data_IF_718584016461
#
_entry.id   IF_718584016461
#
_cell.length_a   1.000
_cell.length_b   1.000
_cell.length_c   1.000
_cell.angle_alpha   90.00
_cell.angle_beta   90.00
_cell.angle_gamma   90.00
#
_symmetry.space_group_name_H-M   'P 1'
#
loop_
_entity.id
_entity.type
_entity.pdbx_description
1 polymer ?
#
# COMPACT_ATOMS: atom_id res chain seq x y z
N UNK A 1 -9.56 12.76 -13.57
CA UNK A 1 -7.94 12.78 -13.53
C UNK A 1 -7.60 13.16 -14.85
N UNK A 2 -6.58 13.86 -14.18
CA UNK A 2 -5.63 15.29 -15.59
C UNK A 2 -5.09 14.45 -16.75
N UNK A 3 -5.49 14.91 -17.85
CA UNK A 3 -4.47 14.32 -19.01
C UNK A 3 -3.22 14.13 -18.59
N UNK A 4 -2.53 15.10 -18.42
CA UNK A 4 -1.08 15.51 -18.25
C UNK A 4 -0.52 13.98 -17.44
N UNK A 5 -1.46 13.70 -16.32
CA UNK A 5 -0.69 12.70 -15.61
C UNK A 5 -1.29 10.97 -15.65
N UNK A 6 -2.45 11.36 -16.99
CA UNK A 6 -2.87 9.90 -17.41
C UNK A 6 -1.69 9.70 -18.94
N UNK A 7 -1.34 10.19 -19.36
CA UNK A 7 -0.08 10.63 -20.37
C UNK A 7 1.25 10.19 -20.15
N UNK A 8 1.48 10.58 -18.76
CA UNK A 8 2.82 10.24 -18.15
C UNK A 8 2.80 9.24 -17.85
N UNK A 9 1.69 8.39 -16.89
CA UNK A 9 1.13 6.89 -16.71
C UNK A 9 1.45 6.10 -17.60
N UNK A 10 1.44 6.58 -19.03
CA UNK A 10 1.64 5.46 -20.32
C UNK A 10 2.81 5.66 -21.11
N UNK A 11 3.98 6.33 -20.38
CA UNK A 11 4.94 6.38 -21.24
C UNK A 11 6.25 6.10 -20.22
N UNK A 12 7.00 4.74 -20.80
CA UNK A 12 7.79 4.26 -19.35
C UNK A 12 9.16 5.80 -18.79
N UNK A 13 9.42 6.30 -19.25
CA UNK A 13 10.11 7.32 -18.83
C UNK A 13 9.30 8.01 -17.57
N UNK A 14 8.52 8.67 -18.18
CA UNK A 14 7.67 9.19 -17.08
C UNK A 14 6.69 8.65 -16.37
N UNK A 15 6.42 7.28 -16.30
CA UNK A 15 5.59 6.55 -15.35
C UNK A 15 6.57 5.98 -14.14
N UNK A 16 7.99 5.78 -14.27
CA UNK A 16 8.77 5.84 -13.37
C UNK A 16 8.79 7.08 -12.34
N UNK A 17 9.07 8.37 -12.76
CA UNK A 17 9.05 9.86 -12.63
C UNK A 17 7.73 10.05 -11.75
N UNK A 18 6.92 9.55 -11.94
CA UNK A 18 5.21 9.81 -11.45
C UNK A 18 5.39 9.31 -10.18
N UNK A 19 5.67 7.61 -10.38
CA UNK A 19 5.65 6.47 -9.23
C UNK A 19 6.28 7.67 -7.61
N UNK A 20 7.31 8.10 -8.58
CA UNK A 20 8.17 8.86 -7.57
C UNK A 20 7.31 10.12 -6.79
N UNK A 21 6.98 10.65 -7.68
CA UNK A 21 6.25 11.76 -7.44
C UNK A 21 4.77 11.11 -6.33
N UNK A 22 4.32 10.40 -6.61
CA UNK A 22 3.32 9.80 -5.37
C UNK A 22 4.45 9.91 -4.42
N UNK A 23 5.11 9.18 -4.54
CA UNK A 23 5.71 8.99 -2.62
C UNK A 23 6.48 10.29 -2.15
N UNK A 24 6.63 11.75 -2.75
CA UNK A 24 6.92 12.84 -2.26
C UNK A 24 5.80 13.59 -1.41
N UNK A 25 6.03 13.59 -0.02
CA UNK A 25 5.46 13.87 0.95
C UNK A 25 4.91 15.33 0.50
N UNK A 26 3.77 15.80 0.99
CA UNK A 26 3.51 17.32 0.79
C UNK A 26 3.86 17.82 2.34
N UNK A 27 4.60 17.45 3.37
CA UNK A 27 4.96 18.22 3.86
C UNK A 27 6.41 18.73 3.56
N UNK A 28 6.62 20.19 3.99
CA UNK A 28 8.11 20.46 3.34
C UNK A 28 9.10 20.16 3.67
N UNK A 29 9.41 20.26 4.93
CA UNK A 29 10.59 19.90 5.37
C UNK A 29 11.26 18.33 4.95
N UNK A 30 9.76 17.23 4.81
CA UNK A 30 10.12 15.83 4.60
C UNK A 30 10.29 16.00 3.20
N UNK A 31 9.62 16.87 2.05
CA UNK A 31 9.74 16.66 0.54
C UNK A 31 10.94 16.92 0.28
N UNK A 32 11.77 18.17 0.96
CA UNK A 32 13.12 18.87 0.60
C UNK A 32 14.35 17.83 0.82
N UNK A 33 13.92 17.04 2.32
CA UNK A 33 14.62 15.51 2.31
C UNK A 33 14.85 14.47 1.18
N UNK A 34 13.60 14.13 0.77
CA UNK A 34 13.20 13.23 -0.43
C UNK A 34 13.80 13.65 -1.44
N UNK A 35 13.39 14.65 -1.64
CA UNK A 35 14.10 15.83 -3.45
C UNK A 35 15.55 15.64 -3.30
N UNK A 36 15.98 15.87 -2.29
CA UNK A 36 17.65 16.19 -2.38
C UNK A 36 18.29 14.16 -2.21
N UNK A 37 17.59 13.72 -1.41
CA UNK A 37 18.17 12.66 -1.98
C UNK A 37 17.99 11.42 -2.85
N UNK A 38 16.35 11.66 -3.34
CA UNK A 38 16.28 11.44 -4.84
C UNK A 38 17.12 12.13 -5.79
N UNK A 39 17.82 13.27 -6.12
CA UNK A 39 18.52 14.19 -6.65
C UNK A 39 20.27 13.19 -6.88
N UNK A 40 20.32 13.12 -5.45
CA UNK A 40 21.51 12.30 -5.30
C UNK A 40 22.31 10.85 -5.87
N UNK A 41 20.93 10.16 -6.12
CA UNK A 41 20.64 9.13 -6.47
C UNK A 41 20.10 8.81 -7.51
N UNK A 42 19.50 9.80 -8.36
CA UNK A 42 18.48 9.23 -9.77
C UNK A 42 19.32 10.00 -10.97
N UNK A 43 18.72 9.28 -11.78
CA UNK A 43 19.35 10.03 -13.17
C UNK A 43 18.69 12.22 -13.23
N UNK A 44 19.18 12.93 -13.88
CA UNK A 44 19.26 13.89 -13.91
C UNK A 44 17.78 14.32 -14.43
N UNK A 45 17.29 13.72 -15.34
CA UNK A 45 16.27 13.74 -16.34
C UNK A 45 15.06 12.97 -15.51
N UNK A 46 15.23 11.62 -14.75
CA UNK A 46 14.32 11.14 -14.20
C UNK A 46 13.73 12.53 -12.85
N UNK A 47 14.98 13.17 -12.15
CA UNK A 47 14.40 14.12 -11.15
C UNK A 47 13.90 14.72 -11.53
N UNK A 48 14.28 15.49 -12.75
CA UNK A 48 13.64 16.67 -13.13
C UNK A 48 12.15 16.45 -13.95
N UNK A 49 11.79 15.52 -14.21
CA UNK A 49 10.74 14.87 -14.68
C UNK A 49 9.72 14.43 -13.44
N UNK A 50 10.61 13.83 -12.25
CA UNK A 50 9.36 13.88 -10.97
C UNK A 50 9.06 15.12 -10.38
N UNK A 51 10.31 16.35 -10.22
CA UNK A 51 9.77 17.57 -10.27
C UNK A 51 8.68 18.42 -11.03
N UNK A 52 8.18 18.14 -12.10
CA UNK A 52 7.32 18.56 -13.13
C UNK A 52 5.97 17.76 -12.22
N UNK A 53 5.84 16.82 -12.13
CA UNK A 53 4.77 15.78 -12.04
C UNK A 53 4.33 16.13 -10.31
N UNK A 54 5.48 16.15 -9.80
CA UNK A 54 5.06 16.36 -7.88
C UNK A 54 4.07 17.48 -7.79
N UNK A 55 3.85 18.76 -8.62
CA UNK A 55 2.32 19.74 -7.91
C UNK A 55 1.34 18.97 -8.60
N UNK A 56 1.34 18.76 -9.68
CA UNK A 56 0.11 17.96 -10.58
C UNK A 56 -0.46 16.72 -9.62
N UNK A 57 0.66 16.48 -9.02
CA UNK A 57 0.09 14.42 -8.38
C UNK A 57 -0.53 15.18 -6.72
N UNK A 58 0.13 16.35 -6.10
CA UNK A 58 -0.58 16.67 -5.01
C UNK A 58 -1.77 17.13 -5.15
N UNK A 59 -2.13 17.94 -6.27
CA UNK A 59 -3.40 18.28 -6.51
C UNK A 59 -4.74 17.10 -6.58
N UNK A 60 -4.01 15.90 -6.95
CA UNK A 60 -5.02 14.85 -7.16
C UNK A 60 -5.79 14.62 -5.38
N UNK A 61 -6.99 14.12 -5.42
CA UNK A 61 -7.77 13.89 -4.38
C UNK A 61 -7.18 12.33 -4.40
N UNK A 62 -6.64 12.18 -2.94
CA UNK A 62 -6.53 10.75 -2.68
C UNK A 62 -6.87 9.53 -3.24
N UNK A 63 -8.08 9.70 -3.62
CA UNK A 63 -9.09 8.58 -4.35
C UNK A 63 -8.59 8.20 -6.09
N UNK A 64 -7.69 8.90 -6.50
CA UNK A 64 -7.06 9.35 -7.63
C UNK A 64 -5.87 8.19 -8.03
N UNK A 65 -4.90 8.46 -6.78
CA UNK A 65 -3.59 7.88 -6.59
C UNK A 65 -3.25 6.61 -7.16
N UNK A 66 -4.23 5.81 -6.00
CA UNK A 66 -4.10 4.50 -6.04
C UNK A 66 -4.65 3.94 -7.65
N UNK A 67 -5.43 4.54 -8.54
CA UNK A 67 -5.95 4.66 -9.97
C UNK A 67 -4.91 4.92 -10.67
N UNK A 68 -4.13 6.17 -10.50
CA UNK A 68 -3.33 6.64 -11.25
C UNK A 68 -1.85 5.55 -10.97
N UNK A 69 -1.61 4.75 -10.03
CA UNK A 69 -0.38 3.99 -9.83
C UNK A 69 -0.86 2.68 -10.76
N UNK A 70 -2.17 2.40 -10.73
CA UNK A 70 -2.10 1.04 -11.57
C UNK A 70 -2.61 1.52 -13.28
N UNK A 71 -2.26 2.54 -13.46
CA UNK A 71 -2.45 3.13 -15.19
C UNK A 71 -0.71 3.01 -15.14
N UNK A 72 -0.02 2.95 -14.41
CA UNK A 72 1.35 3.08 -14.15
C UNK A 72 2.08 1.63 -14.77
N UNK A 73 1.37 1.40 -14.84
CA UNK A 73 2.23 -0.10 -14.43
C UNK A 73 2.35 -1.47 -16.10
N UNK A 74 1.36 -0.93 -17.15
CA UNK A 74 1.94 -1.44 -18.80
C UNK A 74 3.28 -0.53 -18.68
N UNK A 75 3.51 0.66 -18.89
CA UNK A 75 4.70 1.15 -18.74
C UNK A 75 5.86 0.82 -18.00
N UNK A 76 5.48 0.79 -17.01
CA UNK A 76 6.85 0.13 -16.10
C UNK A 76 7.10 -1.38 -16.15
N UNK A 77 6.36 -1.76 -16.80
CA UNK A 77 6.81 -3.61 -17.47
C UNK A 77 7.82 -3.37 -18.47
N UNK A 78 7.98 -2.59 -19.18
CA UNK A 78 8.67 -2.19 -20.25
C UNK A 78 10.04 -2.04 -19.92
N UNK A 79 10.13 -1.86 -18.56
CA UNK A 79 11.78 -0.87 -17.90
C UNK A 79 12.79 -2.35 -17.98
N UNK A 80 13.82 -2.75 -18.77
CA UNK A 80 14.87 -3.35 -18.09
C UNK A 80 15.20 -3.76 -16.75
N UNK A 81 15.58 -5.00 -16.67
CA UNK A 81 16.07 -5.16 -15.21
C UNK A 81 16.85 -4.72 -14.44
N UNK A 82 17.74 -3.95 -14.96
CA UNK A 82 18.84 -2.95 -14.78
C UNK A 82 17.92 -1.42 -14.06
N UNK A 83 16.93 -1.21 -14.72
CA UNK A 83 16.60 0.22 -14.56
C UNK A 83 15.57 -0.76 -13.18
N UNK A 84 14.65 -1.54 -13.52
CA UNK A 84 13.69 -2.31 -12.54
C UNK A 84 14.85 -2.12 -11.01
N UNK A 85 16.01 -2.94 -11.03
CA UNK A 85 17.00 -2.77 -9.76
C UNK A 85 17.05 -1.22 -9.34
N UNK A 86 16.99 -0.06 -9.77
CA UNK A 86 17.57 1.02 -9.64
C UNK A 86 16.72 1.79 -9.42
N UNK A 87 15.26 1.42 -9.72
CA UNK A 87 13.57 1.81 -9.56
C UNK A 87 13.52 1.55 -8.43
N UNK A 88 13.59 0.53 -8.13
CA UNK A 88 13.08 -0.09 -6.38
C UNK A 88 14.20 0.34 -5.08
N UNK A 89 15.65 0.32 -6.26
CA UNK A 89 16.08 1.25 -4.91
C UNK A 89 15.99 2.61 -4.75
N UNK A 90 15.20 3.30 -5.53
CA UNK A 90 15.07 4.89 -5.40
C UNK A 90 13.53 5.02 -4.43
N UNK A 91 12.20 3.87 -4.40
CA UNK A 91 11.57 3.94 -4.06
C UNK A 91 11.65 3.35 -2.40
N UNK A 92 12.54 2.67 -2.49
CA UNK A 92 12.94 2.19 -0.70
C UNK A 92 13.36 3.42 -0.18
N UNK A 93 14.25 3.89 -0.65
CA UNK A 93 14.95 5.38 -0.37
C UNK A 93 14.30 6.36 -0.13
N UNK A 94 13.34 6.80 -0.36
CA UNK A 94 12.03 7.69 -0.55
C UNK A 94 11.16 7.22 0.49
N UNK A 95 10.89 6.24 0.90
CA UNK A 95 10.06 5.63 1.73
C UNK A 95 10.42 5.25 3.13
N UNK A 96 12.00 5.68 3.12
CA UNK A 96 12.68 5.61 4.23
C UNK A 96 13.27 6.72 5.26
N UNK A 97 13.11 7.93 3.85
CA UNK A 97 13.29 9.16 4.23
C UNK A 97 13.05 9.72 5.40
N UNK A 98 11.58 9.74 5.63
CA UNK A 98 10.48 10.37 6.33
C UNK A 98 10.58 9.67 7.79
N UNK A 99 10.99 8.24 7.78
CA UNK A 99 11.18 7.30 9.11
C UNK A 99 9.87 6.91 9.29
N UNK A 100 8.49 7.03 8.24
CA UNK A 100 7.48 7.15 8.82
C UNK A 100 6.68 6.55 7.07
N UNK A 101 6.17 5.35 6.98
CA UNK A 101 5.81 4.60 6.00
C UNK A 101 4.43 4.92 6.46
N UNK A 102 3.96 5.54 5.54
CA UNK A 102 2.21 5.69 5.34
C UNK A 102 1.53 4.38 5.03
N UNK A 103 -0.16 4.39 5.07
CA UNK A 103 -0.34 3.38 4.44
C UNK A 103 -0.73 3.73 3.10
N UNK A 104 -0.59 4.38 2.33
CA UNK A 104 -0.50 4.53 1.09
C UNK A 104 0.54 4.14 0.26
N UNK A 105 1.80 4.06 0.65
CA UNK A 105 3.55 3.65 0.51
C UNK A 105 3.23 2.72 0.86
N UNK A 106 2.85 2.14 1.68
CA UNK A 106 2.81 0.22 2.03
C UNK A 106 1.85 -0.23 0.56
N UNK A 107 0.90 0.45 0.54
CA UNK A 107 0.07 -0.71 -0.66
C UNK A 107 0.60 0.08 -1.65
N UNK A 108 1.20 0.98 -2.56
CA UNK A 108 2.28 1.14 -3.72
C UNK A 108 3.08 0.11 -3.12
N UNK A 109 3.58 -0.31 -2.20
CA UNK A 109 4.90 -1.06 -2.38
C UNK A 109 3.91 -2.51 -2.44
N UNK A 110 2.87 -2.73 -2.30
CA UNK A 110 2.43 -4.37 -2.53
C UNK A 110 1.88 -4.21 -3.80
N UNK A 111 0.95 -3.33 -4.83
CA UNK A 111 0.80 -3.00 -6.01
C UNK A 111 2.40 -3.27 -6.67
N UNK A 112 2.90 -2.76 -6.72
CA UNK A 112 4.47 -2.78 -7.36
C UNK A 112 4.96 -4.25 -7.34
N UNK A 113 5.39 -4.80 -6.52
CA UNK A 113 5.48 -6.30 -5.79
C UNK A 113 4.79 -6.61 -6.70
N UNK A 114 3.18 -6.82 -7.28
CA UNK A 114 2.67 -7.95 -7.15
C UNK A 114 2.56 -7.71 -8.85
N UNK A 115 2.56 -6.67 -9.15
CA UNK A 115 2.48 -6.40 -11.04
C UNK A 115 3.49 -5.83 -11.76
N UNK A 116 4.91 -5.75 -10.69
CA UNK A 116 6.01 -5.41 -11.49
C UNK A 116 7.27 -6.18 -11.12
N UNK A 117 7.02 -6.44 -9.70
CA UNK A 117 8.44 -7.28 -9.71
C UNK A 117 8.55 -8.73 -9.77
N UNK A 118 7.14 -9.38 -9.55
CA UNK A 118 6.98 -10.68 -10.16
C UNK A 118 7.34 -10.95 -12.03
N UNK A 119 7.67 -10.08 -13.04
CA UNK A 119 8.14 -10.01 -13.87
C UNK A 119 9.64 -9.98 -14.01
N UNK A 120 10.20 -9.21 -13.24
CA UNK A 120 11.69 -9.25 -13.23
C UNK A 120 12.52 -10.53 -11.89
N UNK A 121 11.91 -10.90 -11.51
CA UNK A 121 12.24 -11.77 -9.95
C UNK A 121 12.00 -12.80 -10.02
N UNK A 122 12.78 -13.56 -10.13
CA UNK A 122 12.17 -15.13 -9.64
C UNK A 122 11.06 -15.57 -8.50
N UNK A 123 9.41 -16.04 -9.06
CA UNK A 123 8.76 -16.07 -8.07
C UNK A 123 9.13 -16.86 -7.26
N UNK A 124 9.52 -16.72 -5.35
CA UNK A 124 9.76 -17.68 -5.15
C UNK A 124 8.24 -18.31 -4.44
N UNK A 125 8.21 -19.51 -4.76
CA UNK A 125 7.29 -20.58 -4.47
C UNK A 125 7.30 -20.46 -2.73
N UNK A 126 7.11 -19.33 -2.00
CA UNK A 126 6.84 -19.74 -0.72
C UNK A 126 5.38 -20.69 -0.26
N UNK A 127 6.30 -21.77 0.11
CA UNK A 127 5.27 -23.02 0.89
C UNK A 127 4.44 -22.46 1.73
N UNK A 128 2.97 -22.70 1.96
CA UNK A 128 2.11 -22.00 3.22
C UNK A 128 2.75 -22.75 4.36
N UNK A 129 3.43 -22.05 5.20
CA UNK A 129 3.74 -22.72 6.36
C UNK A 129 2.82 -22.31 7.37
N UNK A 130 1.05 -21.72 7.38
CA UNK A 130 0.44 -21.53 8.46
C UNK A 130 -0.94 -21.86 7.78
N UNK A 131 -1.77 -23.09 8.40
CA UNK A 131 -2.54 -23.71 7.95
C UNK A 131 -4.06 -23.53 9.18
N UNK A 132 -3.73 -22.83 10.30
CA UNK A 132 -4.78 -22.38 11.53
C UNK A 132 -4.82 -21.12 11.37
N UNK A 133 -6.12 -20.76 10.91
CA UNK A 133 -6.83 -19.51 11.43
C UNK A 133 -6.71 -18.93 12.73
N UNK A 134 -6.69 -19.87 13.50
CA UNK A 134 -6.60 -19.50 14.85
C UNK A 134 -5.47 -18.98 15.36
N UNK A 135 -3.79 -19.66 14.63
CA UNK A 135 -3.01 -19.08 14.73
C UNK A 135 -2.06 -18.03 14.27
N UNK A 136 -3.05 -17.06 13.42
CA UNK A 136 -3.12 -16.15 12.45
C UNK A 136 -4.10 -15.17 13.19
N UNK A 137 -4.66 -15.18 14.26
CA UNK A 137 -5.67 -14.57 14.75
C UNK A 137 -5.31 -13.18 15.13
N UNK A 138 -4.11 -13.20 15.97
CA UNK A 138 -3.29 -12.04 16.32
C UNK A 138 -2.34 -11.19 15.49
N UNK A 139 -1.50 -12.08 14.23
CA UNK A 139 -0.97 -11.12 12.83
C UNK A 139 -2.70 -10.48 12.81
N UNK A 140 -3.47 -11.12 12.48
CA UNK A 140 -5.08 -10.64 11.74
C UNK A 140 -5.53 -8.92 12.46
N UNK A 141 -5.55 -9.38 13.75
CA UNK A 141 -6.18 -8.39 14.70
C UNK A 141 -4.96 -7.17 14.32
N UNK A 142 -3.52 -7.34 14.31
CA UNK A 142 -3.24 -6.05 14.02
C UNK A 142 -3.46 -5.65 12.80
N UNK A 143 -3.38 -6.07 11.38
CA UNK A 143 -3.60 -5.44 10.54
C UNK A 143 -4.91 -4.80 10.31
N UNK A 144 -6.23 -5.66 10.49
CA UNK A 144 -7.70 -5.04 10.61
C UNK A 144 -7.97 -4.08 11.66
N UNK A 145 -6.79 -3.99 12.67
CA UNK A 145 -7.03 -2.63 14.00
C UNK A 145 -6.33 -1.41 13.28
N UNK A 146 -5.00 -1.44 12.12
CA UNK A 146 -4.62 -0.34 11.73
C UNK A 146 -5.79 0.20 10.22
N UNK A 147 -6.25 -0.79 9.81
CA UNK A 147 -7.13 -0.57 8.82
C UNK A 147 -8.33 -0.03 9.37
N UNK A 148 -9.20 -0.03 10.48
CA UNK A 148 -9.91 0.53 11.23
C UNK A 148 -9.92 2.10 11.15
N UNK A 149 -8.73 1.62 12.17
CA UNK A 149 -8.32 3.68 12.56
C UNK A 149 -7.80 4.61 11.40
N UNK A 150 -7.37 3.61 10.40
CA UNK A 150 -7.09 4.74 8.93
C UNK A 150 -8.34 4.90 8.38
N UNK A 151 -9.44 3.50 8.40
CA UNK A 151 -10.56 4.27 7.71
C UNK A 151 -11.67 5.11 8.33
N UNK A 152 -11.93 4.56 9.69
CA UNK A 152 -12.45 5.54 10.94
C UNK A 152 -11.39 6.38 11.63
N UNK A 153 -11.04 7.56 11.63
CA UNK A 153 -10.90 8.22 12.99
C UNK A 153 -11.59 8.35 14.50
N UNK A 154 -12.74 8.04 14.32
CA UNK A 154 -13.85 7.74 15.72
C UNK A 154 -13.73 6.26 16.14
N UNK A 155 -13.94 6.25 17.43
CA UNK A 155 -13.61 5.01 18.07
C UNK A 155 -14.79 3.85 17.88
N UNK A 156 -15.71 4.25 17.87
CA UNK A 156 -16.82 3.61 17.92
C UNK A 156 -17.00 2.46 16.52
N UNK A 157 -17.12 3.62 15.37
CA UNK A 157 -16.90 2.62 14.10
C UNK A 157 -15.65 2.01 13.58
N UNK A 158 -14.93 2.50 14.45
CA UNK A 158 -13.24 1.99 14.15
C UNK A 158 -13.57 0.35 14.98
N UNK A 159 -14.23 -0.16 16.12
CA UNK A 159 -14.23 -1.22 16.85
C UNK A 159 -15.06 -1.68 16.00
N UNK A 160 -16.76 -1.38 15.43
CA UNK A 160 -17.62 -2.63 15.01
C UNK A 160 -16.72 -2.68 13.64
N UNK A 161 -16.13 -1.87 12.70
CA UNK A 161 -15.09 -2.48 11.97
C UNK A 161 -14.37 -3.66 11.98
N UNK A 162 -13.52 -3.29 13.17
CA UNK A 162 -12.67 -4.38 13.61
C UNK A 162 -13.27 -5.90 13.97
N UNK A 163 -14.32 -5.63 14.81
CA UNK A 163 -15.03 -6.73 15.51
C UNK A 163 -15.73 -7.86 13.90
N UNK A 164 -16.60 -6.86 13.01
CA UNK A 164 -16.62 -7.47 11.47
C UNK A 164 -15.64 -8.38 11.38
N UNK A 165 -14.34 -7.80 11.27
CA UNK A 165 -12.95 -8.49 10.79
C UNK A 165 -12.69 -9.86 10.93
N UNK A 166 -12.52 -9.85 12.52
CA UNK A 166 -12.26 -10.53 13.43
C UNK A 166 -13.36 -11.87 13.57
N UNK A 167 -14.79 -11.61 13.44
CA UNK A 167 -15.52 -12.75 13.62
C UNK A 167 -15.37 -13.28 11.81
N UNK A 168 -15.01 -12.81 10.74
CA UNK A 168 -15.34 -13.15 9.20
C UNK A 168 -13.93 -13.99 9.24
N UNK A 169 -12.85 -13.62 10.11
CA UNK A 169 -11.56 -14.52 9.97
C UNK A 169 -11.73 -15.81 10.47
N UNK A 170 -12.79 -15.76 12.16
CA UNK A 170 -12.41 -16.97 12.85
C UNK A 170 -13.68 -17.55 12.69
N UNK A 171 -14.78 -17.35 11.83
CA UNK A 171 -16.09 -17.83 12.15
C UNK A 171 -16.47 -17.79 13.50
N UNK A 172 -16.57 -17.23 14.55
CA UNK A 172 -17.39 -16.99 15.38
C UNK A 172 -16.95 -15.77 16.17
N UNK A 173 -17.06 -16.12 17.52
CA UNK A 173 -16.77 -15.44 18.17
C UNK A 173 -15.40 -15.01 18.77
N UNK A 174 -14.39 -14.04 18.83
CA UNK A 174 -13.25 -14.04 19.24
C UNK A 174 -12.96 -12.72 20.48
N UNK A 175 -11.76 -12.77 21.43
CA UNK A 175 -11.20 -12.28 22.65
C UNK A 175 -10.84 -11.13 22.16
N UNK A 176 -9.89 -10.68 21.00
CA UNK A 176 -9.15 -9.30 20.49
C UNK A 176 -10.02 -8.15 19.99
N UNK A 177 -9.47 -7.23 20.89
CA UNK A 177 -9.99 -5.99 21.15
C UNK A 177 -9.10 -5.21 20.83
N UNK A 178 -9.91 -4.24 19.93
CA UNK A 178 -9.12 -2.85 19.35
C UNK A 178 -7.86 -2.57 20.06
N UNK A 179 -6.65 -2.71 19.37
CA UNK A 179 -5.23 -1.78 20.47
C UNK A 179 -5.56 -0.64 20.19
N UNK A 180 -5.55 0.40 21.06
CA UNK A 180 -5.74 1.98 21.10
C UNK A 180 -4.59 2.33 19.85
N UNK A 181 -5.12 3.57 19.28
CA UNK A 181 -4.33 4.40 18.00
C UNK A 181 -3.13 4.27 18.30
N UNK A 182 -2.97 4.69 19.16
CA UNK A 182 -1.23 4.71 19.61
C UNK A 182 -0.31 3.99 19.67
N UNK A 183 -0.65 2.81 19.80
CA UNK A 183 -0.41 1.30 20.57
C UNK A 183 -0.40 0.49 18.64
N UNK A 184 -0.86 0.84 18.04
CA UNK A 184 -0.82 0.49 16.40
C UNK A 184 0.16 0.91 15.83
N UNK A 185 1.68 0.18 15.95
CA UNK A 185 2.39 0.63 14.86
C UNK A 185 2.33 -0.48 13.59
N UNK A 186 2.98 0.49 12.53
CA UNK A 186 3.14 0.12 11.28
C UNK A 186 4.27 -1.32 11.29
N UNK A 187 5.33 -1.08 12.30
CA UNK A 187 5.85 -2.40 11.86
C UNK A 187 5.32 -3.67 12.49
N UNK A 188 4.55 -3.75 13.13
CA UNK A 188 3.53 -4.79 13.61
C UNK A 188 2.41 -4.90 12.56
N UNK A 189 1.93 -3.76 11.53
CA UNK A 189 1.28 -3.92 11.03
C UNK A 189 1.80 -4.88 9.66
N UNK A 190 3.31 -4.46 9.03
CA UNK A 190 4.10 -5.33 8.03
C UNK A 190 4.36 -6.60 8.25
N UNK A 191 5.09 -6.71 9.55
CA UNK A 191 5.46 -7.81 10.29
C UNK A 191 3.73 -8.83 10.29
N UNK A 192 2.41 -8.52 10.62
CA UNK A 192 1.28 -8.99 10.55
C UNK A 192 1.00 -9.59 9.11
N UNK A 193 1.36 -8.84 7.96
CA UNK A 193 0.71 -8.83 7.32
C UNK A 193 1.81 -9.89 6.11
N UNK A 194 2.98 -9.53 6.28
CA UNK A 194 4.20 -10.94 6.09
C UNK A 194 3.53 -12.38 6.51
N UNK A 195 2.96 -12.41 7.74
CA UNK A 195 2.93 -13.66 8.30
C UNK A 195 1.33 -14.46 7.52
N UNK A 196 0.67 -12.94 7.37
CA UNK A 196 -0.44 -13.61 6.77
C UNK A 196 -0.36 -14.14 5.03
N UNK A 197 0.80 -13.44 4.67
CA UNK A 197 1.36 -13.86 3.08
C UNK A 197 1.79 -15.31 3.19
N UNK A 198 2.30 -15.96 4.02
CA UNK A 198 2.62 -17.03 4.36
C UNK A 198 2.08 -18.12 4.78
N UNK A 199 0.69 -17.57 4.56
CA UNK A 199 -0.93 -18.77 5.29
C UNK A 199 -1.08 -19.28 3.81
N UNK A 200 -2.18 -20.31 3.68
CA UNK A 200 -3.15 -20.50 2.92
C UNK A 200 -4.09 -19.75 2.38
N UNK A 201 -4.19 -19.34 1.00
CA UNK A 201 -5.03 -19.18 0.21
C UNK A 201 -6.44 -19.16 0.76
N UNK A 202 -7.10 -20.08 1.40
CA UNK A 202 -8.34 -20.38 2.27
C UNK A 202 -8.05 -19.35 3.33
N UNK A 203 -7.11 -19.03 3.90
CA UNK A 203 -7.22 -17.90 5.29
C UNK A 203 -6.99 -16.56 4.62
N UNK A 204 -6.33 -16.33 3.82
CA UNK A 204 -6.16 -15.37 3.36
C UNK A 204 -8.04 -14.44 2.69
N UNK A 205 -8.35 -15.29 1.85
CA UNK A 205 -9.58 -14.91 1.78
C UNK A 205 -10.54 -14.88 3.12
N UNK A 206 -10.13 -15.25 3.95
CA UNK A 206 -11.07 -15.41 5.26
C UNK A 206 -10.68 -14.19 6.00
N UNK A 207 -9.50 -13.84 6.41
CA UNK A 207 -9.19 -12.65 7.03
C UNK A 207 -9.57 -11.20 6.52
N UNK A 208 -9.93 -11.57 5.34
CA UNK A 208 -10.05 -10.10 4.26
C UNK A 208 -11.30 -9.76 4.31
N UNK A 209 -12.33 -10.69 3.75
CA UNK A 209 -13.23 -10.45 3.86
C UNK A 209 -14.37 -10.45 4.92
N UNK A 210 -14.57 -9.45 5.56
CA UNK A 210 -15.20 -8.24 6.00
C UNK A 210 -15.83 -7.97 4.52
N UNK A 211 -16.67 -7.73 4.23
CA UNK A 211 -17.07 -7.57 2.51
C UNK A 211 -17.19 -6.23 2.39
N UNK A 212 -16.91 -5.95 1.19
CA UNK A 212 -16.67 -4.58 1.14
C UNK A 212 -17.88 -3.45 1.24
N UNK A 213 -19.02 -4.44 0.85
CA UNK A 213 -20.55 -4.14 1.53
C UNK A 213 -20.92 -3.60 2.88
N UNK A 214 -20.18 -4.82 3.97
CA UNK A 214 -20.30 -4.25 4.97
C UNK A 214 -19.65 -3.27 5.57
N UNK A 215 -18.29 -2.97 5.53
CA UNK A 215 -17.34 -2.18 5.51
C UNK A 215 -17.96 -0.87 4.66
N UNK A 216 -18.14 -0.78 3.27
CA UNK A 216 -19.15 0.19 2.96
C UNK A 216 -20.21 1.02 3.53
N UNK A 217 -20.98 0.32 4.37
CA UNK A 217 -22.07 0.66 5.37
C UNK A 217 -21.29 1.08 6.84
N UNK A 218 -19.82 1.02 7.25
CA UNK A 218 -19.69 1.10 8.35
C UNK A 218 -18.46 2.21 7.87
N UNK A 219 -17.74 2.20 7.10
CA UNK A 219 -16.71 3.30 6.99
C UNK A 219 -17.18 4.99 6.28
N UNK A 220 -18.17 5.22 5.77
CA UNK A 220 -18.69 6.29 5.33
C UNK A 220 -18.42 7.45 4.20
N UNK A 221 -17.33 6.42 4.26
CA UNK A 221 -16.32 7.65 3.10
C UNK A 221 -15.74 6.61 2.14
N UNK A 222 -15.75 6.98 0.30
CA UNK A 222 -15.52 6.15 -0.82
C UNK A 222 -14.13 5.73 -0.70
N UNK A 223 -13.05 6.39 0.04
CA UNK A 223 -12.11 6.65 -0.34
C UNK A 223 -10.93 6.01 -0.50
N UNK A 224 -11.42 4.46 0.13
CA UNK A 224 -10.21 3.46 -0.19
C UNK A 224 -10.77 2.19 -0.88
N UNK A 225 -12.35 2.16 -0.45
CA UNK A 225 -12.99 0.50 -1.26
C UNK A 225 -12.47 -0.41 -2.30
N UNK A 226 -11.71 0.23 -3.08
CA UNK A 226 -11.61 -0.18 -4.36
C UNK A 226 -9.66 -0.92 -4.17
N UNK A 227 -9.12 -0.03 -3.68
CA UNK A 227 -7.93 -0.39 -3.67
C UNK A 227 -7.01 -1.17 -2.24
N UNK A 228 -8.14 -0.73 -1.58
CA UNK A 228 -7.31 -1.74 -0.42
C UNK A 228 -7.88 -3.39 -0.78
N UNK A 229 -9.01 -3.85 -1.74
CA UNK A 229 -8.99 -4.84 -1.71
C UNK A 229 -8.35 -5.23 -2.74
N UNK A 230 -7.30 -4.65 -3.26
CA UNK A 230 -6.21 -4.88 -4.53
C UNK A 230 -4.93 -5.30 -3.52
N UNK A 231 -5.00 -5.03 -1.38
CA UNK A 231 -3.77 -5.42 -0.96
C UNK A 231 -4.22 -6.86 -0.18
N UNK A 232 -5.95 -7.60 -0.71
CA UNK A 232 -6.57 -8.36 -0.07
C UNK A 232 -6.73 -9.81 -0.93
N UNK A 233 -6.23 -9.45 -2.14
CA UNK A 233 -6.03 -10.56 -3.09
C UNK A 233 -4.14 -11.05 -3.37
N UNK A 234 -3.95 -11.60 -1.91
CA UNK A 234 -2.67 -12.28 -2.11
C UNK A 234 -3.41 -13.65 -2.04
#
# INVERSE_FOLDING_TARGET
>A
MPDLLRLAAQEPFSARSLVYALLVNPLEDLRELQLIQLKASAEPQDFAETLRLVCPVQALPDTHRLPLLELTMPALRQMSLRQHRVFRAQIEALMIADQRLSLFEYTLRCVLHRHLDAQFLPQRQTRPVHNSPQKLAQPVATVLALVAWEGQPQSDPAARAFDIGMRSHIGGDHTHRLPRRGECSLAEFDAGLRTLNQSVPAIKRRGVVARPAELRGALGTPTFSGSLLALLFW
#
